data_IF_048981537931
#
_entry.id   IF_048981537931
#
_cell.length_a   1.000
_cell.length_b   1.000
_cell.length_c   1.000
_cell.angle_alpha   90.00
_cell.angle_beta   90.00
_cell.angle_gamma   90.00
#
_symmetry.space_group_name_H-M   'P 1'
#
loop_
_entity.id
_entity.type
_entity.pdbx_description
1 polymer ?
#
# COMPACT_ATOMS: atom_id res chain seq x y z
N UNK A 1 -6.11 -9.26 1.12
CA UNK A 1 -7.53 -8.99 2.11
C UNK A 1 -6.70 -10.17 3.40
N UNK A 2 -6.66 -10.99 3.25
CA UNK A 2 -5.93 -12.29 4.38
C UNK A 2 -4.95 -11.40 5.08
N UNK A 3 -3.72 -11.32 4.85
CA UNK A 3 -2.87 -10.52 5.65
C UNK A 3 -3.42 -9.02 6.35
N UNK A 4 -4.01 -8.15 5.75
CA UNK A 4 -5.22 -7.18 6.63
C UNK A 4 -5.43 -7.40 7.49
N UNK A 5 -6.59 -8.64 7.30
CA UNK A 5 -7.90 -9.56 8.34
C UNK A 5 -6.89 -9.85 9.49
N UNK A 6 -5.17 -10.56 9.45
CA UNK A 6 -4.37 -10.78 10.35
C UNK A 6 -3.69 -9.82 11.25
N UNK A 7 -3.80 -8.72 10.31
CA UNK A 7 -3.01 -7.24 11.23
C UNK A 7 -4.01 -6.57 11.72
N UNK A 8 -5.44 -6.72 11.60
CA UNK A 8 -6.21 -6.16 11.89
C UNK A 8 -6.41 -7.05 13.60
N UNK A 9 -6.67 -8.25 13.77
CA UNK A 9 -6.74 -9.10 14.32
C UNK A 9 -8.48 -9.78 14.17
N UNK A 10 -9.28 -9.76 12.82
CA UNK A 10 -10.74 -9.89 12.62
C UNK A 10 -10.14 -10.98 11.61
N UNK A 11 -11.57 -11.64 11.22
CA UNK A 11 -11.68 -12.98 10.39
C UNK A 11 -11.79 -11.97 8.84
N UNK A 12 -10.81 -12.55 7.42
CA UNK A 12 -11.29 -12.73 6.51
C UNK A 12 -12.86 -12.52 6.10
N UNK A 13 -13.69 -13.05 6.36
CA UNK A 13 -15.16 -13.49 6.18
C UNK A 13 -15.57 -11.90 6.58
N UNK A 14 -15.41 -11.59 7.98
CA UNK A 14 -15.60 -9.93 8.48
C UNK A 14 -15.33 -9.10 7.36
N UNK A 15 -13.66 -9.12 7.51
CA UNK A 15 -13.02 -7.97 6.06
C UNK A 15 -13.99 -8.03 4.67
N UNK A 16 -14.50 -8.97 4.95
CA UNK A 16 -15.16 -9.28 3.27
C UNK A 16 -16.51 -8.53 3.71
N UNK A 17 -17.20 -8.71 4.27
CA UNK A 17 -18.81 -8.53 4.64
C UNK A 17 -17.83 -6.61 5.31
N UNK A 18 -17.47 -6.13 5.39
CA UNK A 18 -17.15 -4.78 5.53
C UNK A 18 -16.74 -4.16 4.43
N UNK A 19 -15.73 -4.69 3.40
CA UNK A 19 -16.17 -4.06 2.22
C UNK A 19 -17.02 -3.90 0.93
N UNK A 20 -17.75 -5.22 1.25
CA UNK A 20 -18.72 -5.33 0.73
C UNK A 20 -19.68 -4.17 0.79
N UNK A 21 -20.05 -4.09 2.13
CA UNK A 21 -21.01 -3.36 2.47
C UNK A 21 -20.37 -1.59 2.73
N UNK A 22 -19.33 -1.15 2.62
CA UNK A 22 -19.00 0.23 2.28
C UNK A 22 -19.02 0.17 0.82
N UNK A 23 -20.41 0.16 0.26
CA UNK A 23 -20.86 0.60 -0.82
C UNK A 23 -20.15 1.86 -2.28
N UNK A 24 -19.31 2.41 -1.24
CA UNK A 24 -18.78 3.60 -1.81
C UNK A 24 -17.47 3.98 -1.62
N UNK A 25 -16.90 3.39 -0.99
CA UNK A 25 -15.45 3.52 -0.29
C UNK A 25 -14.95 2.37 -0.49
N UNK A 26 -15.56 1.40 -1.14
CA UNK A 26 -14.36 -0.10 -1.18
C UNK A 26 -13.34 0.40 -1.91
N UNK A 27 -11.81 0.10 -1.82
CA UNK A 27 -10.27 0.26 -2.33
C UNK A 27 -10.58 -0.17 -3.33
N UNK A 28 -10.34 0.69 -4.34
CA UNK A 28 -9.83 -0.01 -6.00
C UNK A 28 -8.57 -1.35 -5.64
N UNK A 29 -8.99 -2.49 -6.50
CA UNK A 29 -8.41 -3.65 -6.05
C UNK A 29 -6.74 -3.03 -7.14
N UNK A 30 -5.47 -3.41 -6.55
CA UNK A 30 -4.23 -3.07 -7.76
C UNK A 30 -3.93 -4.23 -8.39
N UNK A 31 -4.57 -5.16 -8.32
CA UNK A 31 -4.41 -6.08 -9.13
C UNK A 31 -5.82 -7.20 -9.27
N UNK A 32 -6.63 -7.09 -10.45
CA UNK A 32 -7.50 -8.16 -10.45
C UNK A 32 -7.61 -9.63 -11.41
N UNK A 33 -6.86 -10.33 -10.45
CA UNK A 33 -6.26 -11.49 -11.24
C UNK A 33 -7.55 -12.50 -10.58
N UNK A 34 -6.87 -13.53 -10.21
CA UNK A 34 -7.04 -14.95 -9.95
C UNK A 34 -7.35 -14.22 -7.90
N UNK A 35 -6.48 -13.99 -7.49
CA UNK A 35 -6.41 -12.79 -6.21
C UNK A 35 -6.53 -11.55 -6.19
N UNK A 36 -7.32 -11.35 -5.73
CA UNK A 36 -7.73 -9.39 -5.30
C UNK A 36 -6.60 -8.93 -4.52
N UNK A 37 -5.84 -7.93 -4.82
CA UNK A 37 -5.09 -7.44 -4.37
C UNK A 37 -4.97 -5.67 -4.02
N UNK A 38 -5.28 -5.39 -2.73
CA UNK A 38 -5.36 -4.16 -2.48
C UNK A 38 -4.26 -3.67 -1.52
N UNK A 39 -4.54 -1.94 -1.51
CA UNK A 39 -3.14 -1.63 -0.59
C UNK A 39 -3.46 -1.03 0.91
N UNK A 40 -2.57 -1.48 1.99
CA UNK A 40 -3.40 -1.66 2.92
C UNK A 40 -4.04 -0.14 3.40
N UNK A 41 -3.51 0.52 3.29
CA UNK A 41 -3.74 2.45 3.69
C UNK A 41 -5.42 2.16 3.54
N UNK A 42 -5.68 2.09 1.74
CA UNK A 42 -7.15 2.15 1.40
C UNK A 42 -7.75 1.21 2.29
N UNK A 43 -7.79 0.41 2.33
CA UNK A 43 -8.50 -0.38 3.38
C UNK A 43 -9.05 -0.11 4.64
N UNK A 44 -8.08 -0.06 5.14
CA UNK A 44 -7.49 1.19 6.52
C UNK A 44 -8.42 2.41 6.74
N UNK A 45 -8.58 3.72 5.14
CA UNK A 45 -9.46 4.80 5.43
C UNK A 45 -10.93 3.80 5.31
N UNK A 46 -10.81 3.21 4.15
CA UNK A 46 -12.68 2.53 4.54
C UNK A 46 -12.49 2.25 5.66
N UNK A 47 -11.98 1.55 6.80
CA UNK A 47 -12.23 0.86 7.73
C UNK A 47 -12.94 2.09 9.34
N UNK A 48 -11.74 3.40 8.80
CA UNK A 48 -11.76 4.46 9.50
C UNK A 48 -13.09 5.29 9.47
N UNK A 49 -12.97 5.08 7.68
CA UNK A 49 -14.59 6.08 7.30
C UNK A 49 -16.15 5.23 7.84
N UNK A 50 -16.01 3.85 7.52
CA UNK A 50 -16.69 2.82 8.03
C UNK A 50 -17.07 3.25 9.71
N UNK A 51 -16.79 4.07 10.48
CA UNK A 51 -16.38 3.95 11.97
C UNK A 51 -16.38 2.59 12.52
N UNK A 52 -15.63 1.41 11.99
CA UNK A 52 -15.72 -0.04 12.43
C UNK A 52 -14.75 -0.20 13.50
N UNK A 53 -13.17 0.77 13.48
CA UNK A 53 -12.41 0.84 14.98
C UNK A 53 -11.69 1.89 15.01
N UNK A 54 -11.19 2.27 15.91
CA UNK A 54 -10.31 4.05 16.08
C UNK A 54 -9.22 3.26 15.35
N UNK A 55 -8.89 3.40 14.28
CA UNK A 55 -7.60 3.32 13.26
C UNK A 55 -6.97 3.97 14.24
N UNK A 56 -5.54 3.55 14.32
CA UNK A 56 -4.49 4.52 15.29
C UNK A 56 -4.21 5.23 14.13
N UNK A 57 -3.76 6.52 14.23
CA UNK A 57 -3.18 7.52 13.14
C UNK A 57 -1.48 6.54 12.84
N UNK A 58 -0.86 7.00 13.42
CA UNK A 58 0.72 5.87 12.78
C UNK A 58 0.73 4.75 12.19
N UNK A 59 -0.43 3.79 12.46
CA UNK A 59 -0.26 2.87 11.59
C UNK A 59 -1.08 3.36 10.57
N UNK A 60 -1.63 4.46 10.40
CA UNK A 60 -2.14 4.96 8.89
C UNK A 60 -1.40 5.22 8.27
N UNK A 61 -0.15 6.30 8.64
CA UNK A 61 0.58 7.24 8.24
C UNK A 61 1.76 6.07 7.67
N UNK A 62 2.18 4.78 8.61
CA UNK A 62 2.96 3.63 8.18
C UNK A 62 2.29 3.01 6.71
N UNK A 63 1.32 2.82 6.92
CA UNK A 63 0.66 2.31 5.50
C UNK A 63 0.35 3.00 4.36
N UNK A 64 0.45 4.44 4.59
CA UNK A 64 0.59 5.40 3.38
C UNK A 64 1.98 5.58 3.01
N UNK A 65 2.77 5.45 3.90
CA UNK A 65 4.07 5.66 3.31
C UNK A 65 5.08 4.29 2.83
N UNK A 66 4.66 2.87 3.02
CA UNK A 66 4.53 1.83 2.80
C UNK A 66 4.08 1.67 1.54
N UNK A 67 2.82 2.09 1.43
CA UNK A 67 2.27 2.46 -0.70
C UNK A 67 3.29 3.13 -1.14
N UNK A 68 3.86 3.96 -0.82
CA UNK A 68 4.35 4.93 -1.63
C UNK A 68 5.43 4.41 -2.04
N UNK A 69 6.48 3.84 -1.02
CA UNK A 69 7.56 3.22 -1.33
C UNK A 69 7.52 2.32 -2.44
N UNK A 70 6.61 1.36 -1.78
CA UNK A 70 6.13 -0.13 -3.23
C UNK A 70 5.99 0.41 -4.71
N UNK A 71 4.79 1.70 -4.51
CA UNK A 71 4.98 2.21 -5.84
C UNK A 71 6.22 2.93 -6.57
N UNK A 72 7.20 3.68 -6.10
CA UNK A 72 8.61 3.78 -6.63
C UNK A 72 9.05 2.50 -6.44
N UNK A 73 9.34 1.49 -6.04
CA UNK A 73 10.20 0.02 -6.22
C UNK A 73 9.37 -0.35 -7.32
N UNK A 74 7.71 -0.09 -7.38
CA UNK A 74 7.58 -0.85 -8.79
C UNK A 74 7.87 -0.32 -10.55
N UNK A 75 7.90 1.25 -10.15
CA UNK A 75 8.29 2.33 -10.80
C UNK A 75 9.59 1.82 -11.67
N UNK A 76 10.48 2.07 -10.29
CA UNK A 76 11.97 1.89 -10.80
C UNK A 76 11.94 0.69 -11.47
N UNK A 77 11.49 -0.39 -10.66
CA UNK A 77 11.65 -2.03 -11.61
C UNK A 77 11.31 -1.73 -12.71
N UNK A 78 10.20 -1.22 -13.11
CA UNK A 78 9.73 -1.36 -14.53
C UNK A 78 10.47 -0.58 -15.64
N UNK A 79 10.95 0.37 -15.20
CA UNK A 79 11.99 0.97 -15.83
C UNK A 79 13.56 1.11 -16.18
N UNK A 80 14.11 0.10 -15.39
CA UNK A 80 15.32 -0.02 -15.43
C UNK A 80 15.64 -1.11 -16.99
N UNK A 81 14.20 -1.21 -17.99
CA UNK A 81 14.33 -1.82 -18.89
C UNK A 81 14.42 -0.83 -20.10
N UNK A 82 14.23 0.00 -20.22
CA UNK A 82 13.65 1.20 -21.57
C UNK A 82 14.29 2.50 -21.18
N UNK A 83 14.69 3.24 -20.36
CA UNK A 83 15.19 4.38 -20.04
C UNK A 83 15.85 5.56 -19.14
N UNK A 84 17.27 5.49 -19.14
CA UNK A 84 17.60 6.31 -18.19
C UNK A 84 17.43 7.82 -17.78
N UNK A 85 17.04 8.49 -18.90
CA UNK A 85 16.70 9.43 -18.87
C UNK A 85 15.43 9.99 -17.35
N UNK A 86 14.22 8.80 -17.70
CA UNK A 86 12.92 9.35 -17.18
C UNK A 86 13.61 8.54 -16.00
N UNK A 87 14.39 7.41 -15.30
CA UNK A 87 14.95 7.03 -13.84
C UNK A 87 15.13 8.36 -13.48
N UNK A 88 16.36 9.51 -14.07
CA UNK A 88 17.05 10.29 -13.52
C UNK A 88 15.93 11.17 -12.74
N UNK A 89 14.92 11.78 -14.03
CA UNK A 89 13.47 12.69 -13.52
C UNK A 89 12.85 12.10 -12.19
N UNK A 90 12.49 11.05 -12.50
CA UNK A 90 11.79 10.45 -11.26
C UNK A 90 12.65 10.24 -10.09
N UNK A 91 13.69 10.01 -9.99
CA UNK A 91 14.54 9.82 -8.97
C UNK A 91 14.86 11.25 -8.12
N UNK A 92 14.59 13.22 -9.25
CA UNK A 92 14.38 13.64 -8.36
C UNK A 92 13.15 14.17 -7.90
N UNK A 93 12.26 13.63 -7.90
CA UNK A 93 10.81 13.88 -7.39
C UNK A 93 10.96 12.92 -5.91
N UNK A 94 11.43 12.00 -6.00
CA UNK A 94 11.27 11.09 -4.90
C UNK A 94 12.04 12.06 -3.42
N UNK A 95 10.79 12.19 -2.48
CA UNK A 95 11.32 12.78 -0.84
C UNK A 95 12.42 12.45 -0.61
N UNK A 96 13.61 13.12 -0.15
CA UNK A 96 15.24 12.56 0.61
C UNK A 96 15.00 11.55 1.54
N UNK A 97 13.50 11.26 2.68
CA UNK A 97 13.60 10.79 3.33
C UNK A 97 12.58 9.11 2.87
N UNK A 98 12.40 9.52 1.68
CA UNK A 98 11.57 8.08 1.16
C UNK A 98 12.91 7.41 0.87
N UNK A 99 13.98 8.38 0.00
CA UNK A 99 15.28 7.74 -0.74
C UNK A 99 16.31 7.09 0.36
N UNK A 100 16.44 7.61 1.14
CA UNK A 100 16.91 6.87 3.04
C UNK A 100 16.53 5.53 2.98
N UNK A 101 14.97 5.63 2.77
CA UNK A 101 14.38 3.99 3.42
C UNK A 101 14.65 2.99 1.93
N UNK A 102 14.30 3.40 0.92
CA UNK A 102 14.53 2.87 -0.20
C UNK A 102 15.91 2.23 -1.15
N UNK A 103 17.14 2.48 -0.13
CA UNK A 103 18.66 2.32 -0.13
C UNK A 103 18.60 1.49 1.09
N UNK A 104 18.15 1.66 2.38
CA UNK A 104 17.95 0.64 3.49
C UNK A 104 17.16 -0.51 3.22
N UNK A 105 15.92 -0.60 2.67
CA UNK A 105 15.54 -2.64 2.46
C UNK A 105 15.80 -2.58 1.60
N UNK A 106 16.93 -2.12 0.36
CA UNK A 106 17.28 -3.09 -0.35
C UNK A 106 18.67 -4.21 0.61
N UNK A 107 19.25 -3.50 1.69
CA UNK A 107 20.09 -4.28 2.61
C UNK A 107 19.07 -5.85 3.26
N UNK A 108 17.89 -5.49 3.63
CA UNK A 108 17.31 -6.06 4.30
C UNK A 108 16.48 -7.31 3.95
N UNK A 109 16.86 -7.50 2.44
CA UNK A 109 15.81 -8.64 1.65
C UNK A 109 16.96 -9.68 1.41
N UNK A 110 18.23 -9.65 1.59
CA UNK A 110 19.67 -10.51 1.39
C UNK A 110 19.31 -11.58 2.45
#
# INVERSE_FOLDING_TARGET
MTDAANILDISRQYMRKILNDARFMAPDPVHQGATVIYHFSEILKCLKEANWKNIEADLLDIAETNKKINIYKQLLGSMSSSNRETFNCISQIIPEDVKSILENTSQIVR
#
